data_IF_547229232182
#
_entry.id   IF_547229232182
#
_cell.length_a   1.000
_cell.length_b   1.000
_cell.length_c   1.000
_cell.angle_alpha   90.00
_cell.angle_beta   90.00
_cell.angle_gamma   90.00
#
_symmetry.space_group_name_H-M   'P 1'
#
loop_
_entity.id
_entity.type
_entity.pdbx_description
1 polymer ?
#
# COMPACT_ATOMS: atom_id res chain seq x y z
N UNK A 1 -6.65 18.03 -5.29
CA UNK A 1 -5.45 17.82 -5.37
C UNK A 1 -5.19 15.90 -5.65
N UNK A 2 -4.89 15.53 -6.89
CA UNK A 2 -4.63 13.92 -7.23
C UNK A 2 -4.21 13.62 -5.91
N UNK A 3 -4.68 12.70 -5.04
CA UNK A 3 -4.15 12.12 -3.92
C UNK A 3 -3.06 10.79 -4.77
N UNK A 4 -1.71 10.58 -3.82
CA UNK A 4 -1.37 9.62 -4.32
C UNK A 4 -2.40 8.36 -3.50
N UNK A 5 -2.25 7.29 -4.45
CA UNK A 5 -3.07 5.99 -4.82
C UNK A 5 -2.51 5.44 -3.50
N UNK A 6 -2.16 5.51 -2.32
CA UNK A 6 -1.41 5.33 -1.36
C UNK A 6 -2.50 4.80 0.09
N UNK A 7 -2.59 3.60 0.32
CA UNK A 7 -3.79 3.39 1.47
C UNK A 7 -3.21 4.23 2.52
N UNK A 8 -3.65 4.75 3.85
CA UNK A 8 -3.22 5.50 4.71
C UNK A 8 -4.05 5.02 5.82
N UNK A 9 -3.78 5.07 7.09
CA UNK A 9 -4.26 4.61 7.70
C UNK A 9 -4.33 5.73 9.42
N UNK A 10 -5.73 5.77 10.00
CA UNK A 10 -5.46 6.75 11.19
C UNK A 10 -5.97 5.99 12.21
N UNK A 11 -5.24 6.03 13.66
CA UNK A 11 -5.99 5.89 14.89
C UNK A 11 -7.17 7.33 15.37
N UNK A 12 -7.91 6.81 15.52
CA UNK A 12 -8.69 7.74 16.16
C UNK A 12 -9.14 7.32 18.03
N UNK A 13 -9.46 8.49 18.80
CA UNK A 13 -9.70 8.36 20.00
C UNK A 13 -11.32 7.73 19.46
N UNK A 14 -12.06 6.78 20.42
CA UNK A 14 -13.08 6.39 20.47
C UNK A 14 -14.21 6.92 20.51
N UNK A 15 -14.03 7.69 21.85
CA UNK A 15 -14.94 8.67 22.03
C UNK A 15 -15.14 10.34 21.66
N UNK A 16 -14.11 10.83 21.56
CA UNK A 16 -14.11 12.22 20.84
C UNK A 16 -14.00 12.33 19.43
N UNK A 17 -13.56 11.19 18.71
CA UNK A 17 -13.21 10.89 17.21
C UNK A 17 -12.23 11.48 17.08
N UNK A 18 -11.12 12.13 17.70
CA UNK A 18 -10.13 12.49 17.56
C UNK A 18 -9.38 11.80 16.83
N UNK A 19 -8.44 12.81 15.72
CA UNK A 19 -7.30 11.92 15.34
C UNK A 19 -6.17 11.65 15.72
N UNK A 20 -5.79 10.76 16.21
CA UNK A 20 -4.37 10.84 16.97
C UNK A 20 -3.28 10.40 16.18
N UNK A 21 -3.14 10.00 15.06
CA UNK A 21 -1.70 9.71 14.51
C UNK A 21 -2.32 8.68 13.30
N UNK A 22 -1.23 8.13 11.82
CA UNK A 22 -1.23 7.59 11.40
C UNK A 22 0.26 6.67 11.57
N UNK A 23 -0.58 5.18 11.14
CA UNK A 23 -0.19 3.92 11.22
C UNK A 23 0.99 4.24 9.99
N UNK A 24 2.57 4.16 10.24
CA UNK A 24 3.30 4.29 8.96
C UNK A 24 3.79 3.03 7.70
N UNK A 25 2.60 3.44 6.95
CA UNK A 25 2.54 2.35 6.40
C UNK A 25 4.01 2.44 5.40
N UNK A 26 4.36 1.09 4.51
CA UNK A 26 5.06 0.94 3.38
C UNK A 26 4.20 1.13 2.05
N UNK A 27 5.00 1.25 0.91
CA UNK A 27 3.77 1.46 -0.14
C UNK A 27 2.96 0.59 -0.58
N UNK A 28 1.99 0.45 -0.82
CA UNK A 28 1.09 -1.16 -0.93
C UNK A 28 -0.03 -1.09 -0.53
N UNK A 29 -1.29 -1.88 -0.51
CA UNK A 29 -2.54 -2.03 -0.40
C UNK A 29 -2.15 -2.64 0.63
N UNK A 30 -3.23 -1.99 2.11
CA UNK A 30 -3.89 -2.37 2.68
C UNK A 30 -4.97 -3.51 2.57
N UNK A 31 -5.09 -4.81 2.67
CA UNK A 31 -6.32 -5.33 2.19
C UNK A 31 -7.52 -6.19 3.19
N UNK A 32 -6.56 -6.16 4.40
CA UNK A 32 -7.53 -6.65 5.49
C UNK A 32 -6.94 -5.84 6.79
N UNK A 33 -7.94 -5.49 8.19
CA UNK A 33 -7.54 -5.26 9.08
C UNK A 33 -8.26 -5.77 10.35
N UNK A 34 -7.64 -6.80 10.82
CA UNK A 34 -8.29 -7.55 11.63
C UNK A 34 -8.02 -7.58 13.54
N UNK A 35 -8.82 -7.32 14.12
CA UNK A 35 -8.97 -7.25 15.30
C UNK A 35 -9.94 -7.28 16.67
N UNK A 36 -10.22 -7.16 17.77
CA UNK A 36 -10.93 -7.29 18.65
C UNK A 36 -11.02 -6.23 19.56
N UNK A 37 -12.20 -5.79 19.50
CA UNK A 37 -12.52 -4.68 21.22
C UNK A 37 -11.96 -5.30 22.35
N UNK A 38 -12.02 -6.50 22.65
CA UNK A 38 -11.18 -6.60 24.25
C UNK A 38 -9.91 -6.90 23.78
N UNK A 39 -9.03 -6.84 22.69
CA UNK A 39 -7.65 -7.16 22.87
C UNK A 39 -7.30 -5.76 22.45
N UNK A 40 -5.63 -6.02 22.56
CA UNK A 40 -5.24 -4.41 22.15
C UNK A 40 -4.18 -4.40 20.88
N UNK A 41 -3.84 -6.19 20.59
CA UNK A 41 -3.58 -6.92 18.93
C UNK A 41 -4.15 -6.57 18.08
N UNK A 42 -3.82 -5.49 16.73
CA UNK A 42 -4.56 -5.73 15.45
C UNK A 42 -3.26 -6.17 14.95
N UNK A 43 -3.73 -7.15 13.84
CA UNK A 43 -3.14 -7.39 12.51
C UNK A 43 -3.76 -6.80 11.01
N UNK A 44 -2.79 -6.90 10.39
CA UNK A 44 -2.78 -5.94 9.09
C UNK A 44 -2.33 -6.41 7.93
N UNK A 45 -3.18 -6.97 7.09
CA UNK A 45 -2.06 -7.61 5.64
C UNK A 45 -2.19 -6.39 4.52
N UNK A 46 -1.38 -6.37 4.27
CA UNK A 46 -0.12 -5.19 2.93
C UNK A 46 0.03 -6.24 2.35
N UNK A 47 -0.24 -5.86 0.85
CA UNK A 47 0.82 -6.15 -0.33
C UNK A 47 0.77 -5.04 -1.51
N UNK A 48 1.69 -5.30 -2.46
CA UNK A 48 1.89 -4.55 -3.36
C UNK A 48 2.63 -5.31 -5.01
N UNK A 49 2.60 -4.53 -6.02
CA UNK A 49 3.06 -5.14 -7.09
C UNK A 49 4.05 -6.93 -6.85
N UNK A 50 5.11 -6.15 -6.49
CA UNK A 50 6.48 -6.82 -6.48
C UNK A 50 6.22 -7.68 -4.88
N UNK A 51 5.30 -7.14 -4.04
CA UNK A 51 5.36 -8.03 -2.35
C UNK A 51 3.91 -8.97 -2.29
N UNK A 52 3.82 -10.21 -2.46
CA UNK A 52 2.77 -11.06 -2.53
C UNK A 52 2.13 -11.21 -1.41
N UNK A 53 2.49 -10.77 -0.03
CA UNK A 53 1.61 -10.53 1.18
C UNK A 53 2.55 -10.79 2.40
N UNK A 54 2.31 -9.04 3.11
CA UNK A 54 3.00 -9.16 4.97
C UNK A 54 2.03 -8.68 5.79
N UNK A 55 1.97 -9.88 6.85
CA UNK A 55 0.96 -9.54 7.79
C UNK A 55 1.54 -8.78 9.02
N UNK A 56 1.73 -7.78 8.90
CA UNK A 56 1.75 -7.05 10.56
C UNK A 56 1.08 -7.03 11.89
N UNK A 57 1.85 -7.71 12.75
CA UNK A 57 1.04 -7.39 14.27
C UNK A 57 1.11 -5.91 15.14
N UNK A 58 0.67 -5.41 15.06
CA UNK A 58 0.77 -3.98 16.16
C UNK A 58 0.16 -4.18 17.48
N UNK A 59 1.07 -4.25 18.56
CA UNK A 59 0.19 -4.09 19.62
C UNK A 59 -0.19 -2.83 20.59
N UNK A 60 -1.30 -2.23 21.15
CA UNK A 60 -1.56 -0.86 20.77
C UNK A 60 -1.63 -1.38 22.79
N UNK A 61 -1.23 -1.89 23.74
CA UNK A 61 -1.05 -2.59 25.19
C UNK A 61 -0.29 -1.16 25.42
N UNK A 62 1.08 -0.99 24.95
CA UNK A 62 1.68 0.08 25.64
C UNK A 62 1.52 1.44 24.78
N UNK A 63 0.77 1.31 24.16
CA UNK A 63 0.25 2.72 22.72
C UNK A 63 -0.26 3.84 23.72
N UNK A 64 0.94 5.01 23.54
CA UNK A 64 0.82 6.19 23.77
C UNK A 64 -0.24 7.13 22.98
N UNK A 65 -0.81 7.93 23.38
CA UNK A 65 -1.94 8.17 22.00
C UNK A 65 -1.44 9.66 21.16
N UNK A 66 -0.04 10.00 21.28
CA UNK A 66 0.59 10.72 20.28
C UNK A 66 1.87 9.48 19.05
N UNK A 67 1.84 8.54 19.39
CA UNK A 67 2.67 7.77 17.91
C UNK A 67 2.35 6.49 18.61
N UNK A 68 2.57 6.00 16.72
CA UNK A 68 1.75 4.84 16.69
C UNK A 68 2.99 3.97 17.21
N UNK A 69 2.40 2.75 17.24
CA UNK A 69 3.07 1.64 17.48
C UNK A 69 4.34 0.90 17.00
N UNK A 70 4.93 0.27 17.17
CA UNK A 70 5.74 -0.70 16.12
C UNK A 70 5.05 -1.32 15.11
N UNK A 71 5.23 -1.37 13.72
CA UNK A 71 4.81 -2.06 12.58
C UNK A 71 5.66 -3.43 13.17
N UNK A 72 5.46 -5.08 13.55
CA UNK A 72 6.43 -5.78 13.05
C UNK A 72 5.99 -6.79 12.22
N UNK A 73 6.39 -7.39 11.47
CA UNK A 73 6.63 -8.45 10.35
C UNK A 73 6.31 -9.37 11.47
N UNK A 74 5.06 -9.94 10.80
CA UNK A 74 4.85 -11.30 12.02
C UNK A 74 4.75 -12.40 10.75
N UNK A 75 4.45 -12.42 9.71
CA UNK A 75 4.43 -13.15 8.13
C UNK A 75 4.50 -12.52 7.31
N UNK A 76 5.31 -13.21 6.31
CA UNK A 76 5.42 -12.89 4.56
C UNK A 76 5.58 -14.17 3.93
N UNK A 77 4.75 -13.81 2.60
CA UNK A 77 4.62 -14.91 1.50
C UNK A 77 5.92 -14.96 0.84
N UNK A 78 6.53 -15.75 0.60
CA UNK A 78 7.65 -15.96 0.18
C UNK A 78 7.22 -16.81 -1.70
N UNK A 79 7.87 -16.47 -2.64
CA UNK A 79 7.45 -16.95 -3.89
C UNK A 79 8.83 -17.20 -4.72
N UNK A 80 8.86 -18.87 -4.71
CA UNK A 80 10.50 -19.66 -5.29
C UNK A 80 10.66 -18.42 -6.40
N UNK A 81 11.88 -18.28 -6.78
CA UNK A 81 12.42 -17.28 -7.85
C UNK A 81 11.94 -16.44 -7.95
N UNK A 82 10.70 -15.25 -7.14
CA UNK A 82 10.47 -14.09 -6.97
C UNK A 82 11.63 -13.34 -6.65
N UNK A 83 12.52 -12.55 -7.14
CA UNK A 83 13.43 -11.65 -6.41
C UNK A 83 12.66 -9.68 -6.19
N UNK A 84 11.98 -9.77 -4.91
CA UNK A 84 10.80 -8.39 -5.13
C UNK A 84 12.13 -7.45 -5.25
N UNK A 85 13.49 -7.29 -4.93
CA UNK A 85 14.21 -6.05 -5.21
C UNK A 85 14.66 -5.81 -6.64
N UNK A 86 14.79 -6.90 -7.44
CA UNK A 86 14.79 -6.59 -9.12
C UNK A 86 14.03 -6.01 -9.62
N UNK A 87 12.69 -5.23 -9.44
CA UNK A 87 12.04 -4.72 -9.40
C UNK A 87 11.46 -3.15 -9.18
N UNK A 88 11.73 -2.56 -10.27
CA UNK A 88 11.10 -1.22 -9.90
C UNK A 88 9.53 -0.76 -10.15
N UNK A 89 9.03 -0.36 -9.24
CA UNK A 89 7.79 0.42 -9.17
C UNK A 89 7.24 1.64 -9.34
N UNK A 90 7.01 2.34 -10.53
CA UNK A 90 6.95 3.93 -10.52
C UNK A 90 5.76 4.46 -10.77
N UNK A 91 5.22 5.34 -10.00
CA UNK A 91 3.91 5.76 -10.30
C UNK A 91 4.36 7.52 -11.28
N UNK A 92 3.44 7.56 -12.35
CA UNK A 92 3.49 8.48 -13.48
C UNK A 92 2.15 8.99 -13.33
N UNK A 93 2.29 10.24 -13.58
CA UNK A 93 0.78 10.79 -14.20
C UNK A 93 1.00 11.18 -15.70
N UNK A 94 -0.05 10.92 -16.98
CA UNK A 94 -0.03 11.03 -17.92
C UNK A 94 -1.44 11.81 -18.36
N UNK A 95 -1.04 12.94 -19.54
CA UNK A 95 -2.08 14.14 -19.94
C UNK A 95 -2.79 13.38 -20.25
N UNK A 96 -3.97 13.06 -20.43
CA UNK A 96 -5.37 12.63 -21.27
C UNK A 96 -5.74 13.73 -22.69
N UNK A 97 -6.49 13.62 -23.05
CA UNK A 97 -6.88 14.76 -24.22
C UNK A 97 -7.36 15.93 -23.72
N UNK A 98 -7.98 15.84 -22.70
CA UNK A 98 -9.02 16.87 -22.01
C UNK A 98 -8.00 17.80 -21.15
N UNK A 99 -6.75 17.32 -20.98
CA UNK A 99 -5.56 17.44 -19.98
C UNK A 99 -5.79 17.58 -18.70
N UNK A 100 -6.85 16.33 -18.40
CA UNK A 100 -6.60 15.52 -17.21
C UNK A 100 -5.44 14.60 -17.01
N UNK A 101 -5.00 15.08 -15.56
CA UNK A 101 -3.31 14.30 -14.90
C UNK A 101 -4.45 12.90 -14.56
N UNK A 102 -3.97 11.82 -15.55
CA UNK A 102 -4.31 10.45 -15.17
C UNK A 102 -2.78 9.26 -14.28
N UNK A 103 -3.30 8.89 -13.51
CA UNK A 103 -2.42 8.58 -12.37
C UNK A 103 -1.86 6.88 -12.87
N UNK A 104 -0.80 6.66 -13.21
CA UNK A 104 -0.64 4.94 -13.83
C UNK A 104 0.63 4.50 -12.85
N UNK A 105 0.80 3.09 -12.70
CA UNK A 105 1.98 2.36 -12.30
C UNK A 105 2.55 1.58 -13.66
N UNK A 106 3.86 1.84 -13.48
CA UNK A 106 4.55 1.56 -14.06
C UNK A 106 5.46 0.43 -13.33
N UNK A 107 4.92 -0.63 -14.13
CA UNK A 107 6.38 -2.00 -12.97
C UNK A 107 7.21 -2.52 -14.48
N UNK A 108 8.66 -2.71 -13.97
CA UNK A 108 9.87 -3.02 -14.90
C UNK A 108 11.04 -3.56 -14.10
N UNK A 109 12.03 -4.42 -14.53
CA UNK A 109 13.02 -4.80 -14.00
C UNK A 109 13.58 -3.52 -13.97
N UNK A 110 14.74 -2.88 -12.85
CA UNK A 110 14.68 -2.28 -12.83
C UNK A 110 16.32 -1.46 -13.82
N UNK A 111 17.01 -2.32 -14.23
CA UNK A 111 17.81 -2.33 -15.65
C UNK A 111 17.00 -2.23 -16.51
N UNK A 112 15.92 -2.15 -16.90
CA UNK A 112 15.42 -2.35 -17.83
C UNK A 112 15.96 -1.31 -19.07
N UNK A 113 15.65 -1.43 -20.35
CA UNK A 113 16.20 -0.21 -21.10
C UNK A 113 14.64 0.05 -21.50
N UNK A 114 14.40 1.63 -21.56
CA UNK A 114 13.87 2.77 -21.98
C UNK A 114 13.93 2.95 -23.59
N UNK A 115 13.34 1.90 -24.32
CA UNK A 115 14.37 1.89 -26.03
C UNK A 115 13.02 1.58 -26.81
N UNK A 116 11.68 1.40 -25.99
CA UNK A 116 10.52 0.89 -27.05
C UNK A 116 10.40 -0.31 -27.64
N UNK A 117 11.54 -1.63 -27.03
CA UNK A 117 11.56 -2.52 -27.66
C UNK A 117 10.67 -3.58 -26.40
N UNK A 118 10.66 -3.03 -25.15
CA UNK A 118 10.32 -3.93 -24.14
C UNK A 118 8.45 -4.13 -24.56
N UNK A 119 8.18 -5.73 -24.87
CA UNK A 119 6.77 -6.24 -24.57
C UNK A 119 6.23 -5.34 -23.17
N UNK A 120 4.67 -4.87 -23.24
CA UNK A 120 4.11 -4.08 -23.14
C UNK A 120 2.73 -4.86 -22.41
N UNK A 121 2.06 -4.76 -21.45
CA UNK A 121 0.80 -5.48 -21.13
C UNK A 121 0.01 -3.83 -19.69
N UNK A 122 -0.57 -3.13 -20.92
CA UNK A 122 -1.85 -2.48 -20.31
C UNK A 122 -2.52 -2.62 -19.68
N UNK A 123 -3.20 -2.14 -18.32
CA UNK A 123 -4.02 -3.00 -17.63
C UNK A 123 -4.88 -1.83 -17.23
N UNK A 124 -5.91 -1.91 -17.35
CA UNK A 124 -7.54 -0.95 -16.88
C UNK A 124 -8.65 -1.08 -16.80
N UNK A 125 -9.27 -0.63 -15.98
CA UNK A 125 -10.93 -1.34 -15.20
C UNK A 125 -11.79 0.27 -15.96
N UNK A 126 -11.86 1.14 -15.50
CA UNK A 126 -12.30 2.48 -16.28
C UNK A 126 -13.86 2.57 -15.92
N UNK A 127 -14.62 2.04 -15.13
CA UNK A 127 -16.01 2.55 -14.77
C UNK A 127 -16.60 1.76 -13.50
N UNK A 128 -17.12 1.79 -12.83
CA UNK A 128 -17.75 1.91 -11.27
C UNK A 128 -17.12 2.30 -10.16
N UNK A 129 -18.02 2.51 -8.93
CA UNK A 129 -16.68 2.85 -8.22
C UNK A 129 -15.88 2.23 -7.24
N UNK A 130 -15.05 1.33 -8.61
CA UNK A 130 -13.83 0.23 -7.91
C UNK A 130 -12.41 0.88 -8.34
N UNK A 131 -12.02 0.52 -7.12
CA UNK A 131 -10.25 0.54 -6.89
C UNK A 131 -9.40 -0.99 -6.82
N UNK A 132 -8.91 -1.09 -7.22
CA UNK A 132 -8.20 -2.38 -7.65
C UNK A 132 -7.15 -2.51 -6.76
#
# INVERSE_FOLDING_TARGET
MLSDFQHRIYVHDLTSGLRLYSIPLGSGSVREISGKKARSEVLLSLESFTVPKIIYRIDFATANRTEAPALIEWRRTHVTGLDEDAFLVEQVFFESEDKTKVPMYIISLKDAPRNGESPTILYGYGGEPLSL
#
